data_IF_552635482011
#
_entry.id   IF_552635482011
#
_cell.length_a   1.000
_cell.length_b   1.000
_cell.length_c   1.000
_cell.angle_alpha   90.00
_cell.angle_beta   90.00
_cell.angle_gamma   90.00
#
_symmetry.space_group_name_H-M   'P 1'
#
loop_
_entity.id
_entity.type
_entity.pdbx_description
1 polymer ?
#
# COMPACT_ATOMS: atom_id res chain seq x y z
N UNK A 1 5.88 -2.50 -14.97
CA UNK A 1 6.38 -1.13 -13.83
C UNK A 1 6.28 -1.17 -12.71
N UNK A 2 7.14 -0.52 -11.92
CA UNK A 2 7.01 -0.22 -10.32
C UNK A 2 6.01 1.23 -10.28
N UNK A 3 5.01 1.20 -9.60
CA UNK A 3 4.70 3.03 -9.67
C UNK A 3 5.21 3.34 -8.02
N UNK A 4 5.48 4.77 -7.44
CA UNK A 4 6.10 4.64 -6.39
C UNK A 4 4.89 6.04 -6.12
N UNK A 5 4.34 6.11 -4.60
CA UNK A 5 3.50 6.98 -4.30
C UNK A 5 4.02 7.63 -2.82
N UNK A 6 4.54 9.38 -3.44
CA UNK A 6 5.57 9.71 -2.38
C UNK A 6 4.90 10.25 -1.12
N UNK A 7 3.31 10.06 -1.11
CA UNK A 7 2.31 10.52 -0.38
C UNK A 7 0.68 9.97 -0.14
N UNK A 8 0.17 9.35 1.04
CA UNK A 8 -0.97 8.87 0.77
C UNK A 8 -2.08 9.30 0.04
N UNK A 9 -2.18 10.75 -0.26
CA UNK A 9 -3.06 11.14 -0.80
C UNK A 9 -2.70 11.21 -2.47
N UNK A 10 -1.52 11.16 -2.37
CA UNK A 10 -1.00 10.80 -4.52
C UNK A 10 -1.57 9.32 -4.29
N UNK A 11 -1.27 8.40 -3.59
CA UNK A 11 -1.74 6.71 -3.72
C UNK A 11 -3.07 6.65 -3.87
N UNK A 12 -4.20 7.23 -2.75
CA UNK A 12 -5.27 7.40 -3.14
C UNK A 12 -6.11 7.80 -4.18
N UNK A 13 -5.54 8.56 -4.63
CA UNK A 13 -6.00 9.24 -6.23
C UNK A 13 -5.81 8.28 -7.08
N UNK A 14 -4.63 7.42 -6.81
CA UNK A 14 -4.72 6.53 -7.90
C UNK A 14 -5.53 5.20 -7.88
N UNK A 15 -5.82 4.82 -6.96
CA UNK A 15 -6.20 3.51 -6.79
C UNK A 15 -7.24 3.10 -7.89
N UNK A 16 -7.97 3.44 -8.65
CA UNK A 16 -9.07 2.86 -9.65
C UNK A 16 -8.22 2.96 -10.77
N UNK A 17 -6.77 3.20 -11.08
CA UNK A 17 -6.01 3.00 -12.22
C UNK A 17 -5.33 1.50 -12.13
N UNK A 18 -5.22 1.18 -10.63
CA UNK A 18 -4.64 0.18 -10.22
C UNK A 18 -4.70 -1.56 -9.72
N UNK A 19 -5.06 -2.85 -10.64
CA UNK A 19 -5.13 -4.00 -10.37
C UNK A 19 -5.67 -3.64 -8.89
N UNK A 20 -6.90 -4.39 -9.05
CA UNK A 20 -7.80 -4.19 -7.54
C UNK A 20 -7.69 -5.43 -6.86
N UNK A 21 -6.76 -6.79 -7.07
CA UNK A 21 -6.30 -7.75 -6.26
C UNK A 21 -4.70 -7.68 -5.87
N UNK A 22 -4.08 -6.28 -6.18
CA UNK A 22 -2.77 -6.69 -5.97
C UNK A 22 -2.66 -5.70 -4.41
N UNK A 23 -1.51 -5.78 -4.39
CA UNK A 23 -0.74 -5.59 -2.59
C UNK A 23 -0.10 -4.23 -2.96
N UNK A 24 -0.44 -2.99 -1.69
CA UNK A 24 0.23 -1.87 -1.94
C UNK A 24 1.98 -2.22 -0.76
N UNK A 25 2.63 -1.95 -1.02
CA UNK A 25 3.61 -1.97 -0.45
C UNK A 25 4.19 -0.63 0.29
N UNK A 26 4.80 -0.74 1.75
CA UNK A 26 5.37 0.46 3.08
C UNK A 26 6.34 0.02 3.20
N UNK A 27 7.35 0.60 3.73
CA UNK A 27 8.41 0.37 5.08
C UNK A 27 7.32 1.02 5.90
N UNK A 28 6.59 -0.52 6.95
CA UNK A 28 6.07 -0.21 7.92
C UNK A 28 5.85 0.15 9.16
N UNK A 29 7.44 0.62 9.42
CA UNK A 29 8.15 1.00 10.57
C UNK A 29 8.10 2.81 10.38
N UNK A 30 8.08 2.82 9.10
CA UNK A 30 8.23 4.66 9.03
C UNK A 30 6.57 4.94 9.08
N UNK A 31 5.97 4.13 8.03
CA UNK A 31 4.23 4.53 8.17
C UNK A 31 4.10 4.83 10.11
N UNK A 32 4.52 3.62 10.65
CA UNK A 32 3.96 3.45 11.88
C UNK A 32 4.52 5.01 12.66
N UNK A 33 6.01 5.50 12.59
CA UNK A 33 6.21 6.47 12.96
C UNK A 33 5.95 7.91 12.47
N UNK A 34 5.63 8.10 11.08
CA UNK A 34 4.79 10.06 10.79
C UNK A 34 4.46 8.88 9.26
N UNK A 35 3.12 8.83 9.35
CA UNK A 35 2.51 8.12 8.18
C UNK A 35 2.09 9.49 6.69
N UNK A 36 2.81 10.74 7.09
CA UNK A 36 2.94 11.68 6.32
C UNK A 36 3.99 11.76 5.43
N UNK A 37 5.22 10.91 5.88
CA UNK A 37 6.50 10.88 4.98
C UNK A 37 6.33 9.45 4.77
N UNK A 38 5.61 8.70 4.85
CA UNK A 38 5.90 7.24 4.03
C UNK A 38 5.24 7.30 3.02
N UNK A 39 6.38 6.47 2.24
CA UNK A 39 6.08 6.29 0.68
C UNK A 39 5.47 5.02 0.49
N UNK A 40 4.40 4.69 -0.65
CA UNK A 40 4.01 3.67 -1.05
C UNK A 40 4.63 3.30 -2.46
N UNK A 41 4.65 1.63 -2.71
CA UNK A 41 4.88 0.90 -3.49
C UNK A 41 4.04 0.19 -4.14
N UNK A 42 3.73 0.34 -5.25
CA UNK A 42 2.67 -1.02 -6.06
C UNK A 42 3.83 -1.43 -7.07
N UNK A 43 3.76 -2.69 -6.95
CA UNK A 43 4.44 -3.95 -7.77
C UNK A 43 4.17 -4.47 -8.50
N UNK A 44 3.61 -4.74 -9.73
CA UNK A 44 2.93 -5.62 -10.85
C UNK A 44 2.90 -6.81 -10.49
N UNK A 45 2.37 -8.18 -10.67
CA UNK A 45 2.56 -9.37 -10.28
C UNK A 45 3.33 -9.57 -11.69
N UNK A 46 2.72 -8.96 -13.06
CA UNK A 46 3.53 -9.02 -14.61
C UNK A 46 4.72 -8.48 -14.30
N UNK A 47 4.98 -7.59 -13.80
CA UNK A 47 6.24 -6.90 -13.55
C UNK A 47 7.31 -7.92 -13.09
N UNK A 48 6.58 -8.51 -11.82
CA UNK A 48 7.58 -9.55 -11.34
C UNK A 48 8.62 -10.48 -12.46
N UNK A 49 7.11 -11.26 -13.35
CA UNK A 49 6.84 -12.09 -14.08
C UNK A 49 7.98 -11.94 -15.19
N UNK A 50 8.66 -10.59 -15.74
CA UNK A 50 9.05 -9.84 -16.72
C UNK A 50 10.76 -10.14 -15.96
N UNK A 51 11.16 -10.02 -14.91
CA UNK A 51 12.19 -9.85 -14.40
C UNK A 51 12.95 -11.52 -14.25
N UNK A 52 14.36 -11.29 -14.83
CA UNK A 52 15.28 -12.21 -14.23
C UNK A 52 15.39 -12.71 -12.97
N UNK A 53 15.66 -14.07 -12.75
CA UNK A 53 16.13 -14.60 -11.48
C UNK A 53 16.70 -13.82 -10.16
N UNK A 54 17.77 -13.02 -10.99
CA UNK A 54 19.15 -12.86 -10.12
C UNK A 54 18.25 -10.98 -10.18
N UNK A 55 17.10 -10.85 -10.41
CA UNK A 55 16.97 -9.42 -10.00
C UNK A 55 15.26 -9.42 -9.27
N UNK A 56 15.72 -10.45 -9.02
CA UNK A 56 14.15 -10.96 -7.66
C UNK A 56 15.09 -11.31 -6.45
N UNK A 57 14.39 -10.72 -5.29
CA UNK A 57 14.84 -11.47 -4.05
C UNK A 57 13.42 -11.76 -3.31
N UNK A 58 14.03 -12.80 -2.25
CA UNK A 58 12.24 -13.09 -1.16
C UNK A 58 12.74 -12.27 -0.29
N UNK A 59 11.43 -11.14 0.41
CA UNK A 59 11.03 -10.70 1.41
C UNK A 59 11.27 -11.76 2.66
N UNK A 60 11.15 -10.98 3.94
CA UNK A 60 11.46 -11.87 4.84
C UNK A 60 9.09 -12.36 5.79
N UNK A 61 8.68 -12.66 4.39
CA UNK A 61 7.00 -13.28 3.85
C UNK A 61 7.15 -14.30 3.18
N UNK A 62 8.80 -14.56 2.13
CA UNK A 62 9.23 -15.74 1.59
C UNK A 62 8.37 -14.80 0.20
N UNK A 63 7.88 -13.70 -0.07
CA UNK A 63 7.35 -13.18 -1.01
C UNK A 63 8.37 -12.74 -2.20
N UNK A 64 8.35 -12.82 -3.55
CA UNK A 64 9.23 -12.47 -4.42
C UNK A 64 8.84 -10.59 -4.42
N UNK A 65 9.91 -9.89 -4.56
CA UNK A 65 10.42 -8.79 -4.85
C UNK A 65 11.41 -8.62 -5.65
N UNK A 66 11.24 -7.12 -6.07
CA UNK A 66 12.62 -6.71 -7.52
C UNK A 66 13.96 -6.19 -6.16
N UNK A 67 14.90 -6.72 -6.59
CA UNK A 67 16.23 -6.35 -6.08
C UNK A 67 16.29 -4.61 -5.41
N UNK A 68 16.19 -4.39 -6.52
CA UNK A 68 16.12 -2.69 -6.80
C UNK A 68 15.45 -2.18 -5.42
N UNK A 69 14.62 -2.31 -4.69
CA UNK A 69 13.82 -2.33 -3.50
C UNK A 69 14.27 -3.08 -1.86
N UNK A 70 15.17 -3.87 -2.19
CA UNK A 70 15.76 -4.74 -1.29
C UNK A 70 15.94 -4.01 0.16
N UNK A 71 16.45 -2.36 -0.21
CA UNK A 71 16.70 -1.98 0.77
C UNK A 71 16.06 -1.05 1.39
N UNK A 72 14.98 -0.97 0.71
CA UNK A 72 13.32 -0.01 1.39
C UNK A 72 12.17 -0.91 2.39
N UNK A 73 12.96 -1.85 2.55
CA UNK A 73 12.26 -3.00 3.84
C UNK A 73 10.74 -2.77 3.74
N UNK A 74 10.55 -2.91 2.46
CA UNK A 74 9.36 -2.82 2.11
C UNK A 74 8.42 -4.55 2.67
N UNK A 75 7.04 -4.30 3.35
CA UNK A 75 6.40 -5.37 3.68
C UNK A 75 4.55 -4.88 3.10
N UNK A 76 4.19 -5.96 2.72
CA UNK A 76 2.60 -5.88 2.12
C UNK A 76 1.98 -5.31 3.16
N UNK A 77 1.53 -3.96 2.81
CA UNK A 77 0.48 -2.97 4.03
C UNK A 77 -1.00 -3.02 3.57
N UNK A 78 -1.17 -3.19 2.38
CA UNK A 78 -3.32 -2.88 2.38
C UNK A 78 -3.22 -3.45 0.76
N UNK A 79 -4.01 -4.23 0.63
CA UNK A 79 -5.24 -4.57 -1.20
C UNK A 79 -5.46 -3.40 -1.51
N UNK A 80 -5.23 -3.54 -3.00
CA UNK A 80 -5.76 -2.33 -3.64
C UNK A 80 -7.30 -2.10 -3.71
N UNK A 81 -8.23 -2.89 -3.71
CA UNK A 81 -9.87 -3.24 -3.67
C UNK A 81 -10.17 -2.22 -2.21
N UNK A 82 -9.86 -3.32 -1.23
CA UNK A 82 -10.37 -2.62 0.26
C UNK A 82 -9.65 -1.13 0.69
N UNK A 83 -8.39 -0.31 0.09
CA UNK A 83 -8.06 0.64 0.17
C UNK A 83 -8.88 1.43 -0.94
N UNK A 84 -9.23 0.90 -1.88
CA UNK A 84 -10.42 1.85 -2.71
C UNK A 84 -11.80 1.95 -2.55
N UNK A 85 -12.47 0.92 -1.56
CA UNK A 85 -13.41 1.07 -1.32
C UNK A 85 -13.55 2.11 -0.24
N UNK A 86 -12.46 1.93 1.08
CA UNK A 86 -12.38 3.20 1.76
C UNK A 86 -12.28 4.19 1.57
N UNK A 87 -11.35 4.67 0.49
CA UNK A 87 -10.98 5.84 -0.35
C UNK A 87 -12.44 6.44 -0.67
N UNK A 88 -13.50 5.78 -1.57
CA UNK A 88 -14.87 5.92 -1.71
C UNK A 88 -15.49 6.22 -0.61
N UNK A 89 -15.65 5.93 0.07
CA UNK A 89 -16.54 6.27 1.87
C UNK A 89 -15.98 7.15 2.28
N UNK A 90 -14.87 7.47 2.55
CA UNK A 90 -14.24 8.75 3.38
C UNK A 90 -14.62 9.76 2.49
N UNK A 91 -14.28 9.89 1.13
CA UNK A 91 -14.51 11.25 0.50
C UNK A 91 -16.60 11.93 0.54
N UNK A 92 -16.97 10.71 0.72
CA UNK A 92 -18.45 11.01 1.25
C UNK A 92 -18.52 12.01 2.72
N UNK A 93 -17.94 11.45 3.47
CA UNK A 93 -17.77 12.19 5.30
C UNK A 93 -17.18 12.95 5.36
N UNK A 94 -16.40 13.59 4.59
CA UNK A 94 -15.54 14.92 4.58
C UNK A 94 -14.10 15.04 5.52
N UNK A 95 -13.79 13.72 5.65
CA UNK A 95 -13.23 13.25 6.71
C UNK A 95 -11.59 13.85 6.59
N UNK A 96 -10.83 14.29 7.85
CA UNK A 96 -9.71 15.25 7.79
C UNK A 96 -8.48 13.52 7.65
N UNK A 97 -7.49 14.34 7.13
CA UNK A 97 -6.29 13.20 7.27
C UNK A 97 -6.10 12.31 8.21
N UNK A 98 -5.91 13.05 9.24
CA UNK A 98 -5.73 12.10 10.26
C UNK A 98 -6.71 11.25 10.79
N UNK A 99 -7.78 11.47 10.60
CA UNK A 99 -8.98 10.30 10.69
C UNK A 99 -9.04 9.19 9.92
N UNK A 100 -8.40 9.52 8.54
CA UNK A 100 -7.83 8.41 7.59
C UNK A 100 -6.93 7.71 8.02
N UNK A 101 -5.62 7.79 8.51
CA UNK A 101 -4.87 7.37 8.97
C UNK A 101 -5.30 6.70 10.32
N UNK A 102 -6.00 7.43 11.36
CA UNK A 102 -6.37 6.38 12.65
C UNK A 102 -7.45 5.13 11.62
N UNK A 103 -8.21 5.02 10.97
CA UNK A 103 -9.12 4.51 10.32
C UNK A 103 -8.43 3.21 9.41
N UNK A 104 -7.23 3.64 8.72
CA UNK A 104 -6.32 2.63 8.12
C UNK A 104 -5.79 1.52 9.29
N UNK A 105 -5.17 2.15 10.23
CA UNK A 105 -4.72 1.89 11.62
C UNK A 105 -5.46 0.89 12.39
N UNK A 106 -6.75 1.18 11.85
CA UNK A 106 -7.93 0.10 12.63
C UNK A 106 -8.22 -0.75 11.75
N UNK A 107 -8.33 -1.00 10.65
CA UNK A 107 -8.30 -1.82 9.40
C UNK A 107 -7.04 -2.89 9.36
N UNK A 108 -5.95 -2.34 9.44
CA UNK A 108 -4.81 -3.11 9.94
C UNK A 108 -4.75 -3.81 11.20
N UNK A 109 -5.33 -3.63 11.98
CA UNK A 109 -4.96 -4.32 13.52
C UNK A 109 -6.67 -5.33 13.89
N UNK A 110 -7.86 -5.35 12.85
CA UNK A 110 -9.14 -5.21 13.02
C UNK A 110 -9.58 -6.22 11.39
N UNK A 111 -8.83 -6.22 10.68
CA UNK A 111 -9.11 -6.51 9.61
C UNK A 111 -10.87 -5.95 8.68
N UNK A 112 -11.03 -4.28 9.58
CA UNK A 112 -12.32 -4.51 9.16
C UNK A 112 -12.33 -2.44 9.40
N UNK A 113 -13.06 -1.86 8.64
CA UNK A 113 -12.82 -0.21 8.66
C UNK A 113 -14.26 -0.05 9.69
N UNK A 114 -14.15 0.79 10.85
CA UNK A 114 -14.97 1.17 11.03
C UNK A 114 -16.39 1.78 10.35
N UNK A 115 -15.70 2.89 9.96
CA UNK A 115 -16.90 3.41 8.40
C UNK A 115 -17.57 2.73 8.03
N UNK A 116 -17.27 1.52 7.68
CA UNK A 116 -18.30 0.65 6.81
C UNK A 116 -18.92 -0.45 7.79
N UNK A 117 -18.78 -0.24 9.13
CA UNK A 117 -19.48 -0.99 10.25
C UNK A 117 -20.95 -0.28 10.39
#
# INVERSE_FOLDING_TARGET
MIQVFQTLESLLASLTALEQNEWIYTNVKEWDKNPDLASFYYIPWDYLQELDDDEIYLDDEDLEMPKSLENMKLRGWMVVCDLALFNEKQKELDKTRQWVIEEINYYRGYDAYRCLI
#
